data_IF_297573183721
#
_entry.id   IF_297573183721
#
_cell.length_a   1.000
_cell.length_b   1.000
_cell.length_c   1.000
_cell.angle_alpha   90.00
_cell.angle_beta   90.00
_cell.angle_gamma   90.00
#
_symmetry.space_group_name_H-M   'P 1'
#
loop_
_entity.id
_entity.type
_entity.pdbx_description
1 polymer ?
#
# COMPACT_ATOMS: atom_id res chain seq x y z
N UNK A 1 -8.87 -7.04 -10.85
CA UNK A 1 -9.40 -8.62 -9.97
C UNK A 1 -10.62 -8.66 -8.95
N UNK A 2 -11.76 -9.42 -9.59
CA UNK A 2 -12.47 -9.79 -7.94
C UNK A 2 -13.52 -8.46 -7.84
N UNK A 3 -13.77 -7.60 -8.57
CA UNK A 3 -14.46 -6.92 -9.07
C UNK A 3 -15.85 -6.52 -8.68
N UNK A 4 -16.44 -7.57 -8.32
CA UNK A 4 -18.18 -7.85 -7.96
C UNK A 4 -18.12 -8.07 -6.43
N UNK A 5 -19.06 -7.70 -6.18
CA UNK A 5 -19.25 -7.64 -4.21
C UNK A 5 -20.16 -8.75 -4.06
N UNK A 6 -19.68 -9.59 -3.58
CA UNK A 6 -20.07 -10.89 -3.16
C UNK A 6 -19.99 -10.86 -1.72
N UNK A 7 -20.66 -10.77 -0.81
CA UNK A 7 -20.93 -10.87 0.42
C UNK A 7 -20.00 -12.75 1.16
N UNK A 8 -20.35 -13.41 0.07
CA UNK A 8 -19.71 -14.69 0.43
C UNK A 8 -18.67 -15.45 0.40
N UNK A 9 -18.16 -14.19 -0.13
CA UNK A 9 -16.35 -14.27 -0.21
C UNK A 9 -16.29 -15.51 -0.80
N UNK A 10 -16.41 -15.75 -2.37
CA UNK A 10 -15.78 -17.15 -2.83
C UNK A 10 -14.72 -17.17 -2.88
N UNK A 11 -13.80 -15.84 -3.21
CA UNK A 11 -12.26 -15.97 -3.39
C UNK A 11 -11.86 -15.66 -2.15
N UNK A 12 -12.54 -16.20 -0.91
CA UNK A 12 -11.57 -15.75 0.32
C UNK A 12 -11.96 -14.32 1.05
N UNK A 13 -11.82 -13.98 2.14
CA UNK A 13 -12.40 -12.98 2.75
C UNK A 13 -11.00 -11.72 2.48
N UNK A 14 -11.58 -11.18 1.76
CA UNK A 14 -10.33 -9.89 1.33
C UNK A 14 -9.55 -9.39 2.59
N UNK A 15 -8.25 -9.88 2.83
CA UNK A 15 -7.50 -9.48 3.38
C UNK A 15 -5.52 -9.78 3.54
N UNK A 16 -5.45 -8.80 2.06
CA UNK A 16 -4.03 -9.14 1.36
C UNK A 16 -3.13 -8.81 2.50
N UNK A 17 -3.15 -8.74 3.63
CA UNK A 17 -1.90 -8.84 4.99
C UNK A 17 -1.29 -10.71 4.97
N UNK A 18 -2.07 -11.32 4.70
CA UNK A 18 -2.03 -12.72 4.68
C UNK A 18 -1.82 -13.14 3.05
N UNK A 19 -0.24 -13.85 3.16
CA UNK A 19 0.64 -13.61 1.75
C UNK A 19 -0.01 -14.63 0.69
N UNK A 20 -1.53 -15.68 1.68
CA UNK A 20 -2.03 -16.74 0.35
C UNK A 20 -2.96 -15.72 -0.23
N UNK A 21 -3.56 -14.40 0.49
CA UNK A 21 -4.64 -13.22 -0.45
C UNK A 21 -3.84 -12.53 -1.68
N UNK A 22 -2.58 -12.35 -1.39
CA UNK A 22 -1.59 -11.54 -2.26
C UNK A 22 -1.55 -12.38 -3.81
N UNK A 23 -1.09 -13.41 -3.90
CA UNK A 23 -1.08 -14.64 -5.10
C UNK A 23 -2.22 -13.83 -6.63
N UNK A 24 -3.25 -13.81 -6.35
CA UNK A 24 -4.14 -13.02 -7.41
C UNK A 24 -3.77 -12.11 -8.23
N UNK A 25 -3.33 -11.12 -7.30
CA UNK A 25 -2.85 -9.29 -7.51
C UNK A 25 -1.52 -9.50 -8.05
N UNK A 26 -0.63 -10.62 -7.94
CA UNK A 26 0.56 -10.34 -8.17
C UNK A 26 0.29 -11.52 -9.49
N UNK A 27 -0.41 -11.88 -9.92
CA UNK A 27 -0.29 -13.30 -11.15
C UNK A 27 -1.15 -11.89 -12.11
N UNK A 28 -2.18 -11.34 -11.44
CA UNK A 28 -2.69 -10.52 -12.54
C UNK A 28 -1.61 -9.41 -12.85
N UNK A 29 -1.18 -8.97 -12.10
CA UNK A 29 -0.24 -7.80 -12.57
C UNK A 29 1.26 -8.17 -13.45
N UNK A 30 1.99 -9.49 -13.38
CA UNK A 30 2.80 -10.47 -14.35
C UNK A 30 2.21 -10.63 -15.39
N UNK A 31 0.62 -11.21 -15.59
CA UNK A 31 0.08 -12.00 -16.53
C UNK A 31 -0.11 -10.57 -17.75
N UNK A 32 -0.63 -8.74 -17.09
CA UNK A 32 -0.96 -8.05 -17.85
C UNK A 32 0.27 -6.71 -18.18
N UNK A 33 1.31 -7.56 -17.43
CA UNK A 33 2.53 -6.62 -17.70
C UNK A 33 1.99 -5.21 -17.07
N UNK A 34 1.57 -4.92 -16.24
CA UNK A 34 1.20 -3.95 -15.17
C UNK A 34 1.97 -2.92 -14.82
N UNK A 35 1.49 -1.88 -14.93
CA UNK A 35 2.86 -1.12 -13.91
C UNK A 35 2.81 -1.07 -12.33
N UNK A 36 1.81 -1.39 -11.94
CA UNK A 36 1.47 -1.90 -9.95
C UNK A 36 0.15 -2.19 -9.88
N UNK A 37 -0.24 -3.17 -8.57
CA UNK A 37 -1.01 -3.64 -8.28
C UNK A 37 -1.52 -3.23 -7.34
N UNK A 38 -3.16 -2.96 -7.05
CA UNK A 38 -3.53 -2.81 -5.56
C UNK A 38 -4.80 -3.57 -5.20
N UNK A 39 -4.54 -4.03 -4.54
CA UNK A 39 -5.66 -4.76 -3.65
C UNK A 39 -6.35 -3.76 -2.22
N UNK A 40 -7.32 -3.91 -2.05
CA UNK A 40 -7.59 -3.56 -0.60
C UNK A 40 -8.49 -5.10 0.39
N UNK A 41 -9.08 -4.13 1.46
CA UNK A 41 -9.74 -5.01 2.29
C UNK A 41 -10.99 -5.10 2.38
N UNK A 42 -11.98 -5.67 2.93
CA UNK A 42 -13.37 -6.16 2.83
C UNK A 42 -14.25 -4.55 2.68
N UNK A 43 -13.86 -3.50 3.58
CA UNK A 43 -14.49 -2.19 3.93
C UNK A 43 -14.02 -1.13 3.05
N UNK A 44 -12.14 -1.57 2.58
CA UNK A 44 -11.94 -0.78 1.72
C UNK A 44 -10.91 0.43 2.21
N UNK A 45 -11.04 0.71 3.40
CA UNK A 45 -10.03 1.28 4.50
C UNK A 45 -8.74 1.38 4.42
N UNK A 46 -8.44 -0.27 3.79
CA UNK A 46 -6.67 -0.74 3.66
C UNK A 46 -6.44 -0.84 2.08
N UNK A 47 -5.58 -0.27 1.62
CA UNK A 47 -4.93 -0.60 0.80
C UNK A 47 -3.30 -1.01 0.11
N UNK A 48 -3.09 -2.13 -0.34
CA UNK A 48 -1.84 -2.67 -0.59
C UNK A 48 -1.31 -2.82 -2.06
N UNK A 49 -0.10 -2.52 -1.80
CA UNK A 49 0.70 -1.91 -3.33
C UNK A 49 1.58 -3.22 -3.39
N UNK A 50 1.33 -3.28 -4.99
CA UNK A 50 2.22 -3.99 -5.85
C UNK A 50 2.94 -3.66 -6.68
N UNK A 51 4.74 -4.07 -6.94
CA UNK A 51 5.09 -3.37 -8.09
C UNK A 51 5.02 -4.18 -9.37
N UNK A 52 5.63 -3.56 -10.22
CA UNK A 52 5.53 -4.23 -11.85
C UNK A 52 5.76 -5.62 -12.07
N UNK A 53 6.21 -6.68 -10.75
CA UNK A 53 7.26 -7.14 -10.77
C UNK A 53 6.23 -8.35 -10.29
N UNK A 54 4.96 -7.71 -9.53
CA UNK A 54 4.11 -8.33 -8.45
C UNK A 54 4.39 -8.42 -7.01
N UNK A 55 5.61 -8.05 -7.08
CA UNK A 55 6.25 -7.95 -5.47
C UNK A 55 5.28 -6.94 -4.55
N UNK A 56 5.01 -7.38 -3.42
CA UNK A 56 4.63 -7.02 -2.39
C UNK A 56 5.24 -5.73 -1.84
N UNK A 57 4.56 -4.61 -1.41
CA UNK A 57 5.30 -3.45 -0.98
C UNK A 57 4.74 -3.23 0.48
N UNK A 58 5.83 -3.60 1.50
CA UNK A 58 5.55 -3.51 2.82
C UNK A 58 5.08 -2.06 2.95
N UNK A 59 4.06 -2.09 4.27
CA UNK A 59 3.11 -0.45 4.15
C UNK A 59 3.93 0.42 4.97
N UNK A 60 4.89 0.09 5.67
CA UNK A 60 6.53 0.63 6.32
C UNK A 60 6.48 1.68 5.34
N UNK A 61 6.70 1.00 4.24
CA UNK A 61 7.28 2.29 3.11
C UNK A 61 6.16 3.38 2.45
N UNK A 62 5.45 2.78 2.35
CA UNK A 62 4.20 3.83 1.93
C UNK A 62 3.80 4.61 2.94
N UNK A 63 4.29 4.77 3.80
CA UNK A 63 4.39 6.13 4.91
C UNK A 63 5.01 7.06 4.74
N UNK A 64 6.22 6.69 4.07
CA UNK A 64 7.29 7.95 3.56
C UNK A 64 6.49 8.51 2.55
N UNK A 65 6.54 7.41 1.48
CA UNK A 65 6.38 7.83 -0.42
C UNK A 65 4.95 8.64 0.24
N UNK A 66 4.35 8.18 0.85
CA UNK A 66 2.91 9.32 0.77
C UNK A 66 3.22 10.81 1.30
N UNK A 67 4.07 10.46 3.04
CA UNK A 67 4.68 11.66 3.40
C UNK A 67 5.93 12.56 2.49
N UNK A 68 6.43 12.30 2.01
CA UNK A 68 7.09 13.11 0.44
C UNK A 68 5.74 13.70 -0.22
N UNK A 69 5.34 13.04 -0.57
CA UNK A 69 4.24 13.33 -1.67
C UNK A 69 3.06 14.99 -1.47
N UNK A 70 2.83 14.49 0.10
CA UNK A 70 2.03 15.70 0.80
C UNK A 70 3.35 16.75 0.85
N UNK A 71 4.11 16.52 1.78
CA UNK A 71 5.31 17.99 1.91
C UNK A 71 5.71 18.79 0.53
N UNK A 72 5.41 17.82 -0.75
CA UNK A 72 5.33 18.41 -1.61
C UNK A 72 4.46 19.69 -1.92
N UNK A 73 2.80 19.42 -1.87
CA UNK A 73 1.67 20.08 -1.77
C UNK A 73 1.77 21.23 -0.22
N UNK A 74 2.33 20.49 0.54
CA UNK A 74 2.16 21.36 1.62
C UNK A 74 3.71 21.39 2.70
N UNK A 75 4.46 22.16 2.59
CA UNK A 75 5.95 22.17 3.03
C UNK A 75 5.53 22.81 4.34
N UNK A 76 6.75 22.08 5.24
CA UNK A 76 6.38 22.44 6.39
C UNK A 76 5.20 21.20 7.52
N UNK A 77 4.44 21.15 6.97
CA UNK A 77 3.63 19.83 7.41
C UNK A 77 4.07 18.91 8.44
N UNK A 78 3.11 18.72 9.51
CA UNK A 78 3.22 17.53 10.58
C UNK A 78 2.94 16.24 9.65
N UNK A 79 3.82 14.94 10.04
CA UNK A 79 3.08 14.12 9.60
C UNK A 79 3.14 12.70 10.54
N UNK A 80 1.90 12.24 11.02
CA UNK A 80 1.55 11.43 12.48
C UNK A 80 1.97 10.21 11.63
N UNK A 81 2.61 9.05 12.63
CA UNK A 81 3.37 7.68 12.39
C UNK A 81 2.76 7.11 13.52
N UNK A 82 2.98 5.52 13.41
CA UNK A 82 3.04 4.83 14.72
C UNK A 82 4.25 4.53 14.88
N UNK A 83 4.72 3.81 16.24
CA UNK A 83 6.02 3.63 17.15
C UNK A 83 6.59 2.17 16.60
N UNK A 84 5.49 1.86 15.14
CA UNK A 84 6.04 -0.14 15.25
C UNK A 84 7.48 -0.11 14.61
N UNK A 85 7.28 0.78 13.24
CA UNK A 85 8.23 1.07 12.58
C UNK A 85 8.61 2.73 11.92
N UNK A 86 10.03 2.79 12.40
CA UNK A 86 9.75 4.75 12.74
C UNK A 86 10.93 5.16 11.38
N UNK A 87 12.14 4.21 11.28
CA UNK A 87 13.15 5.39 10.93
C UNK A 87 13.14 6.08 9.65
N UNK A 88 12.39 5.03 8.66
CA UNK A 88 12.34 5.24 7.19
C UNK A 88 11.46 6.48 6.95
N UNK A 89 10.43 6.66 7.75
CA UNK A 89 9.68 7.11 8.28
C UNK A 89 10.34 8.83 8.75
N UNK A 90 10.75 8.76 9.55
CA UNK A 90 11.52 10.21 9.96
C UNK A 90 12.70 10.42 9.39
N UNK A 91 13.44 9.59 8.28
CA UNK A 91 14.53 10.21 7.60
C UNK A 91 13.52 10.77 5.96
N UNK A 92 12.76 10.20 5.66
CA UNK A 92 12.38 10.88 4.27
C UNK A 92 11.46 11.90 5.03
N UNK A 93 10.65 12.51 5.95
CA UNK A 93 10.04 13.41 6.82
C UNK A 93 10.90 14.42 6.77
N UNK A 94 12.04 14.05 7.35
CA UNK A 94 12.94 14.89 7.71
C UNK A 94 13.47 15.81 6.38
N UNK A 95 13.67 14.75 5.45
CA UNK A 95 14.51 15.07 4.20
C UNK A 95 13.58 15.65 3.06
N UNK A 96 12.43 15.52 3.51
CA UNK A 96 11.03 16.50 2.85
C UNK A 96 10.91 17.80 3.41
N UNK A 97 11.70 18.59 4.29
CA UNK A 97 11.41 19.08 5.77
C UNK A 97 10.17 19.39 6.10
N UNK A 98 9.32 18.02 6.28
CA UNK A 98 8.49 17.89 7.68
C UNK A 98 8.81 17.91 8.89
N UNK A 99 7.71 17.36 9.67
CA UNK A 99 7.85 17.32 11.12
C UNK A 99 7.31 16.32 11.48
#
# INVERSE_FOLDING_TARGET
IHNTPDGTFPNGIPNPLLPECRDDTRKAVIEHGADMGIAFDGDFDRCFLFDEKGQFIEGYYIVGLLAEAFLEKHPGAKIIHDPRLTWNTEAVVTAAGGT
#
